data_IF_057557226151
#
_entry.id   IF_057557226151
#
_cell.length_a   1.000
_cell.length_b   1.000
_cell.length_c   1.000
_cell.angle_alpha   90.00
_cell.angle_beta   90.00
_cell.angle_gamma   90.00
#
_symmetry.space_group_name_H-M   'P 1'
#
loop_
_entity.id
_entity.type
_entity.pdbx_description
1 polymer ?
#
# COMPACT_ATOMS: atom_id res chain seq x y z
N UNK A 1 -3.50 -6.05 37.67
CA UNK A 1 -2.82 -6.42 36.41
C UNK A 1 -4.54 -5.52 36.02
N UNK A 2 -4.57 -4.95 34.46
CA UNK A 2 -6.05 -4.52 33.93
C UNK A 2 -6.33 -5.77 33.48
N UNK A 3 -7.69 -6.18 34.15
CA UNK A 3 -8.76 -7.35 33.34
C UNK A 3 -9.20 -7.12 32.23
N UNK A 4 -8.77 -6.56 31.47
CA UNK A 4 -9.98 -5.88 30.08
C UNK A 4 -8.68 -5.77 28.91
N UNK A 5 -8.71 -6.17 28.03
CA UNK A 5 -8.36 -6.34 26.72
C UNK A 5 -9.15 -5.77 25.74
N UNK A 6 -9.28 -4.88 24.49
CA UNK A 6 -9.72 -4.50 23.89
C UNK A 6 -8.63 -4.80 22.44
N UNK A 7 -9.19 -5.25 21.28
CA UNK A 7 -8.19 -5.32 20.15
C UNK A 7 -9.75 -5.14 19.14
N UNK A 8 -8.71 -4.26 18.00
CA UNK A 8 -9.85 -3.64 17.12
C UNK A 8 -8.72 -3.84 15.73
N UNK A 9 -9.20 -4.40 14.37
CA UNK A 9 -8.64 -5.04 13.48
C UNK A 9 -9.36 -4.75 12.28
N UNK A 10 -9.82 -3.45 11.86
CA UNK A 10 -10.58 -2.86 10.48
C UNK A 10 -10.55 -3.49 9.18
N UNK A 11 -9.47 -4.24 8.72
CA UNK A 11 -8.76 -4.33 7.76
C UNK A 11 -8.99 -5.67 7.64
N UNK A 12 -9.47 -6.24 6.24
CA UNK A 12 -10.08 -7.92 6.07
C UNK A 12 -8.59 -7.88 5.66
N UNK A 13 -8.42 -9.73 6.47
CA UNK A 13 -7.19 -10.21 6.10
C UNK A 13 -7.63 -11.65 5.29
N UNK A 14 -6.81 -11.92 3.54
CA UNK A 14 -6.82 -12.94 3.02
C UNK A 14 -5.42 -13.51 3.18
N UNK A 15 -5.39 -14.42 3.49
CA UNK A 15 -4.34 -15.54 4.04
C UNK A 15 -4.38 -16.88 3.45
N UNK A 16 -2.77 -17.06 2.69
CA UNK A 16 -2.35 -17.98 1.66
C UNK A 16 -1.77 -18.40 0.70
N UNK A 17 -1.66 -19.49 -0.04
CA UNK A 17 -0.83 -19.52 -0.67
C UNK A 17 -1.62 -19.35 -2.14
N UNK A 18 -1.35 -18.91 -3.03
CA UNK A 18 -2.43 -18.52 -4.47
C UNK A 18 -3.18 -17.33 -3.67
N UNK A 19 -3.53 -16.92 -2.43
CA UNK A 19 -4.80 -15.90 -2.18
C UNK A 19 -5.10 -14.82 -2.77
N UNK A 20 -3.81 -14.42 -3.62
CA UNK A 20 -4.16 -13.34 -4.73
C UNK A 20 -4.96 -13.08 -5.72
N UNK A 21 -5.45 -15.09 -5.60
CA UNK A 21 -6.80 -15.04 -6.48
C UNK A 21 -8.45 -14.35 -6.65
N UNK A 22 -8.29 -13.97 -4.84
CA UNK A 22 -8.93 -13.12 -4.52
C UNK A 22 -9.48 -11.71 -4.66
N UNK A 23 -7.97 -11.11 -5.39
CA UNK A 23 -8.22 -9.63 -5.51
C UNK A 23 -9.25 -8.84 -6.00
N UNK A 24 -9.87 -9.70 -7.16
CA UNK A 24 -10.67 -9.05 -7.95
C UNK A 24 -12.01 -8.87 -7.40
N UNK A 25 -12.60 -9.85 -6.08
CA UNK A 25 -13.99 -9.92 -5.51
C UNK A 25 -13.51 -9.29 -4.22
N UNK A 26 -12.16 -8.35 -3.77
CA UNK A 26 -12.35 -7.36 -2.79
C UNK A 26 -12.57 -5.52 -3.94
N UNK A 27 -12.32 -5.71 -4.63
CA UNK A 27 -13.06 -4.77 -5.03
C UNK A 27 -14.46 -4.31 -6.34
N UNK A 28 -14.89 -3.29 -6.37
CA UNK A 28 -15.74 -2.98 -6.82
C UNK A 28 -16.16 -3.54 -8.23
N UNK A 29 -17.37 -4.11 -8.98
CA UNK A 29 -17.59 -3.84 -10.14
C UNK A 29 -17.45 -2.85 -11.02
N UNK A 30 -16.10 -3.51 -11.90
CA UNK A 30 -15.94 -2.38 -12.64
C UNK A 30 -14.58 -1.19 -12.71
N UNK A 31 -14.46 -1.62 -11.43
CA UNK A 31 -13.43 -0.64 -10.61
C UNK A 31 -12.10 -0.67 -11.25
N UNK A 32 -11.43 0.46 -11.02
CA UNK A 32 -10.01 0.74 -11.97
C UNK A 32 -9.01 0.86 -11.20
N UNK A 33 -8.50 0.39 -10.72
CA UNK A 33 -7.19 0.48 -9.44
C UNK A 33 -5.93 0.92 -10.26
N UNK A 34 -5.55 2.05 -9.19
CA UNK A 34 -3.89 2.33 -9.39
C UNK A 34 -2.97 1.17 -8.87
N UNK A 35 -2.20 0.77 -9.28
CA UNK A 35 -1.44 -0.50 -8.61
C UNK A 35 0.30 0.37 -8.26
N UNK A 36 0.28 0.53 -6.77
CA UNK A 36 1.71 1.48 -6.16
C UNK A 36 2.56 0.05 -6.16
N UNK A 37 3.72 0.54 -6.73
CA UNK A 37 4.53 -0.70 -6.86
C UNK A 37 6.17 0.48 -6.83
N UNK A 38 7.21 -0.86 -6.82
CA UNK A 38 8.63 -0.07 -6.55
C UNK A 38 9.23 -0.94 -7.99
N UNK A 39 10.22 -0.30 -9.02
CA UNK A 39 11.02 -0.27 -9.87
C UNK A 39 11.58 -2.21 -9.73
N UNK A 40 11.83 -2.71 -8.48
CA UNK A 40 12.98 -3.85 -8.16
C UNK A 40 11.26 -5.11 -8.23
N UNK A 41 10.30 -4.70 -7.92
CA UNK A 41 9.11 -5.67 -8.05
C UNK A 41 8.83 -5.73 -9.46
N UNK A 42 9.14 -4.71 -10.36
CA UNK A 42 8.84 -4.83 -11.54
C UNK A 42 9.66 -5.68 -12.05
N UNK A 43 10.79 -5.62 -12.07
CA UNK A 43 11.94 -6.28 -12.49
C UNK A 43 11.78 -8.41 -12.27
N UNK A 44 11.89 -8.20 -10.57
CA UNK A 44 11.83 -9.49 -10.48
C UNK A 44 9.81 -10.46 -10.78
N UNK A 45 9.43 -9.51 -11.62
CA UNK A 45 7.91 -10.66 -12.74
C UNK A 45 7.05 -10.55 -11.13
N UNK A 46 6.98 -9.86 -10.20
CA UNK A 46 5.88 -10.00 -9.04
C UNK A 46 4.62 -8.68 -8.93
N UNK A 47 4.68 -7.54 -10.38
CA UNK A 47 3.90 -7.56 -10.60
C UNK A 47 2.92 -8.06 -11.66
N UNK A 48 3.15 -8.93 -12.15
CA UNK A 48 2.78 -9.49 -13.25
C UNK A 48 1.39 -10.67 -12.93
N UNK A 49 1.62 -11.45 -11.96
CA UNK A 49 0.55 -12.12 -11.07
C UNK A 49 -0.62 -11.03 -11.09
N UNK A 50 -0.49 -9.88 -10.69
CA UNK A 50 -1.21 -9.06 -9.97
C UNK A 50 -2.16 -8.34 -11.21
N UNK A 51 -1.46 -7.95 -12.18
CA UNK A 51 -2.32 -7.48 -13.86
C UNK A 51 -2.73 -8.32 -14.18
N UNK A 52 -2.33 -9.73 -14.47
CA UNK A 52 -2.64 -11.07 -14.71
C UNK A 52 -3.93 -10.92 -14.23
N UNK A 53 -4.29 -11.18 -12.98
CA UNK A 53 -5.53 -11.31 -12.27
C UNK A 53 -6.90 -10.55 -12.56
N UNK A 54 -6.33 -9.20 -12.71
CA UNK A 54 -7.11 -8.07 -12.88
C UNK A 54 -7.95 -8.19 -13.98
N UNK A 55 -6.92 -8.58 -15.33
CA UNK A 55 -6.87 -8.75 -16.91
C UNK A 55 -7.79 -9.82 -17.04
N UNK A 56 -8.01 -10.95 -16.15
CA UNK A 56 -8.64 -11.94 -16.38
C UNK A 56 -10.09 -12.25 -16.17
N UNK A 57 -9.98 -10.75 -14.76
CA UNK A 57 -11.32 -10.53 -14.19
C UNK A 57 -11.80 -9.14 -15.20
N UNK A 58 -11.60 -8.69 -16.20
CA UNK A 58 -11.95 -7.79 -17.48
C UNK A 58 -11.80 -6.26 -16.56
N UNK A 59 -11.01 -6.21 -15.79
CA UNK A 59 -10.46 -5.06 -14.75
C UNK A 59 -9.74 -4.14 -15.72
N UNK A 60 -9.78 -3.10 -16.02
CA UNK A 60 -8.76 -2.01 -16.40
C UNK A 60 -7.96 -1.18 -15.11
N UNK A 61 -6.46 -1.51 -15.31
CA UNK A 61 -6.16 -0.95 -14.25
C UNK A 61 -4.68 0.20 -14.77
N UNK A 62 -4.37 0.82 -14.17
CA UNK A 62 -2.86 1.95 -14.27
C UNK A 62 -1.43 1.01 -13.15
N UNK A 63 -0.67 1.76 -13.60
CA UNK A 63 0.94 1.12 -12.85
C UNK A 63 1.19 2.07 -12.72
N UNK A 64 1.94 2.19 -11.34
CA UNK A 64 2.90 4.00 -10.59
C UNK A 64 3.87 2.97 -9.77
N UNK A 65 5.02 3.09 -10.81
CA UNK A 65 6.50 2.98 -10.19
C UNK A 65 7.31 3.34 -9.39
N UNK A 66 7.54 4.32 -9.84
CA UNK A 66 8.19 5.86 -9.07
C UNK A 66 8.13 5.96 -7.26
N UNK A 67 8.60 4.45 -7.05
CA UNK A 67 8.43 4.64 -5.13
C UNK A 67 9.91 4.26 -5.42
N UNK A 68 10.73 4.97 -4.36
CA UNK A 68 11.85 4.63 -3.45
C UNK A 68 11.97 4.02 -2.06
N UNK A 69 12.71 3.29 -2.22
CA UNK A 69 13.15 3.36 -0.65
C UNK A 69 13.30 4.63 0.31
N UNK A 70 12.50 4.86 1.49
CA UNK A 70 12.80 6.00 2.32
C UNK A 70 11.64 7.17 1.36
N UNK A 71 10.51 6.68 1.11
CA UNK A 71 9.82 7.67 -0.19
C UNK A 71 9.86 8.94 0.22
N UNK A 72 9.61 10.06 -0.36
CA UNK A 72 9.83 11.64 -0.23
C UNK A 72 8.32 12.08 -1.18
N UNK A 73 7.92 13.37 -0.55
CA UNK A 73 6.44 13.77 -1.10
C UNK A 73 6.58 13.77 -2.70
N UNK A 74 7.65 13.74 -3.29
CA UNK A 74 7.86 13.77 -5.01
C UNK A 74 6.89 12.26 -5.54
N UNK A 75 7.42 11.26 -4.67
CA UNK A 75 6.37 10.29 -4.99
C UNK A 75 5.01 9.96 -5.40
N UNK A 76 4.86 10.46 -4.13
CA UNK A 76 3.55 10.70 -3.90
C UNK A 76 2.65 12.00 -4.61
N UNK A 77 3.14 12.67 -5.45
CA UNK A 77 2.75 13.46 -6.08
C UNK A 77 2.64 13.06 -7.29
N UNK A 78 3.78 12.42 -8.00
CA UNK A 78 3.63 11.78 -9.31
C UNK A 78 2.23 10.64 -9.09
N UNK A 79 2.32 9.79 -7.64
CA UNK A 79 1.51 8.69 -8.15
C UNK A 79 -0.57 9.29 -7.81
N UNK A 80 -0.31 10.34 -7.27
CA UNK A 80 -1.62 11.33 -7.09
C UNK A 80 -1.75 11.69 -8.95
N UNK A 81 -1.18 12.42 -9.62
CA UNK A 81 -1.40 12.60 -10.73
C UNK A 81 -1.97 11.29 -11.66
N UNK A 82 -1.07 10.53 -11.30
CA UNK A 82 -0.87 9.28 -12.68
C UNK A 82 -2.38 8.62 -11.94
N UNK A 83 -2.91 8.60 -10.61
CA UNK A 83 -4.28 8.05 -10.35
C UNK A 83 -5.67 8.75 -10.84
N UNK A 84 -5.40 10.28 -10.85
CA UNK A 84 -6.13 11.04 -11.66
C UNK A 84 -5.95 11.24 -12.89
N UNK A 85 -4.90 11.32 -13.53
CA UNK A 85 -4.94 11.02 -15.34
C UNK A 85 -5.34 9.38 -15.49
N UNK A 86 -5.55 8.47 -14.71
CA UNK A 86 -5.74 7.30 -15.19
C UNK A 86 -7.53 6.92 -15.09
N UNK A 87 -8.07 7.80 -14.27
CA UNK A 87 -9.04 7.90 -13.87
C UNK A 87 -9.90 6.88 -12.76
N UNK A 88 -8.24 6.61 -12.14
CA UNK A 88 -8.37 5.01 -10.82
C UNK A 88 -9.38 5.36 -9.97
N UNK A 89 -10.40 4.38 -9.30
CA UNK A 89 -11.43 4.76 -8.07
C UNK A 89 -11.18 3.65 -6.93
N UNK A 90 -9.84 3.11 -7.10
CA UNK A 90 -9.13 2.19 -6.14
C UNK A 90 -7.88 2.06 -6.29
N UNK A 91 -7.35 1.61 -4.91
CA UNK A 91 -5.76 1.85 -5.12
C UNK A 91 -4.86 0.19 -4.30
N UNK A 92 -4.21 -0.68 -5.10
CA UNK A 92 -3.23 -1.67 -4.62
C UNK A 92 -1.71 -0.98 -4.27
N UNK A 93 -1.78 -1.53 -3.06
CA UNK A 93 -0.42 -1.45 -2.66
C UNK A 93 0.47 -2.46 -2.92
N UNK A 94 1.35 -2.53 -3.83
CA UNK A 94 1.86 -3.96 -3.85
C UNK A 94 3.60 -3.61 -3.57
N UNK A 95 4.08 -5.28 -2.77
CA UNK A 95 5.53 -4.44 -2.21
C UNK A 95 5.72 -4.46 -0.80
N UNK A 96 7.10 -3.99 -0.62
CA UNK A 96 7.11 -3.24 1.09
C UNK A 96 6.39 -2.34 1.39
N UNK A 97 6.89 -1.67 2.66
CA UNK A 97 5.80 -0.71 3.46
C UNK A 97 6.23 0.38 2.73
N UNK A 98 7.38 0.41 2.29
CA UNK A 98 7.37 1.83 1.18
C UNK A 98 6.30 2.20 -0.01
N UNK A 99 6.25 1.18 -0.88
CA UNK A 99 4.86 1.32 -1.80
C UNK A 99 3.73 1.20 -1.41
N UNK A 100 3.53 0.55 0.01
CA UNK A 100 2.13 0.51 0.85
C UNK A 100 2.10 2.02 1.29
N UNK A 101 2.75 2.53 1.99
CA UNK A 101 2.93 3.80 2.34
C UNK A 101 2.62 4.79 1.22
N UNK A 102 3.24 4.87 0.66
CA UNK A 102 2.79 5.66 -0.83
C UNK A 102 1.33 5.60 -1.35
N UNK A 103 1.06 4.22 -1.60
CA UNK A 103 -0.40 4.12 -1.95
C UNK A 103 -1.20 4.65 -0.85
N UNK A 104 -1.40 4.48 0.54
CA UNK A 104 -2.19 5.72 1.13
C UNK A 104 -2.05 6.70 1.05
N UNK A 105 -0.64 7.20 0.91
CA UNK A 105 -0.79 8.66 0.78
C UNK A 105 -0.71 9.49 -0.23
N UNK A 106 -0.78 8.53 -1.15
CA UNK A 106 -1.89 8.79 -2.89
C UNK A 106 -2.91 8.98 -2.24
N UNK A 107 -3.71 8.17 -1.78
CA UNK A 107 -4.71 7.91 -1.60
C UNK A 107 -5.54 9.46 -0.36
N UNK A 108 -4.98 9.57 -0.04
CA UNK A 108 -5.10 11.01 0.77
C UNK A 108 -5.18 12.46 0.04
N UNK A 109 -3.80 12.53 -0.62
CA UNK A 109 -4.18 13.67 -1.82
C UNK A 109 -5.04 13.04 -2.52
N UNK A 110 -5.81 11.83 -3.28
CA UNK A 110 -6.59 12.15 -4.29
C UNK A 110 -8.11 12.40 -3.37
N UNK A 111 -8.48 12.17 -2.09
CA UNK A 111 -9.64 12.56 -1.38
C UNK A 111 -9.55 13.62 -0.88
N UNK A 112 -8.53 14.44 -0.35
CA UNK A 112 -8.32 15.24 0.51
C UNK A 112 -7.64 16.60 -0.13
N UNK A 113 -7.39 16.17 -0.98
CA UNK A 113 -6.45 17.70 -2.00
C UNK A 113 -5.00 17.95 -1.37
N UNK A 114 -4.41 19.04 -2.47
CA UNK A 114 -3.40 19.40 -1.63
C UNK A 114 -2.18 18.72 -2.15
N UNK A 115 -1.24 19.03 -1.09
CA UNK A 115 0.46 18.56 -0.75
C UNK A 115 0.30 17.57 0.66
N UNK A 116 0.83 16.16 0.25
CA UNK A 116 1.03 15.22 1.12
C UNK A 116 1.73 15.86 2.86
N UNK A 117 2.54 16.48 2.19
CA UNK A 117 2.96 17.87 3.49
C UNK A 117 2.14 18.40 4.75
N UNK A 118 0.93 18.84 3.89
CA UNK A 118 -0.44 19.31 4.60
C UNK A 118 -1.13 18.25 5.54
N UNK A 119 -0.75 16.75 5.57
CA UNK A 119 -1.23 15.79 6.23
C UNK A 119 -0.10 15.22 7.34
N UNK A 120 1.11 15.13 7.58
CA UNK A 120 2.17 15.18 8.24
C UNK A 120 1.48 15.44 9.93
N UNK A 121 1.97 14.18 10.60
CA UNK A 121 1.66 14.27 11.71
C UNK A 121 0.09 13.43 11.88
N UNK A 122 -0.60 13.99 13.25
CA UNK A 122 -2.74 12.90 13.35
C UNK A 122 -3.47 14.00 13.00
N UNK A 123 -4.51 13.34 13.30
CA UNK A 123 -5.67 14.47 12.86
C UNK A 123 -6.06 15.38 11.56
N UNK A 124 -5.26 15.09 10.52
CA UNK A 124 -5.04 16.04 9.20
C UNK A 124 -6.02 15.56 8.29
N UNK A 125 -5.98 14.47 8.44
CA UNK A 125 -6.75 13.17 7.56
C UNK A 125 -8.23 13.64 7.36
N UNK A 126 -8.91 14.64 6.87
CA UNK A 126 -10.53 14.48 6.43
C UNK A 126 -11.32 13.60 5.94
N UNK A 127 -10.83 13.04 4.86
CA UNK A 127 -11.80 12.13 4.07
C UNK A 127 -10.99 11.18 4.27
N UNK A 128 -11.79 9.54 4.31
CA UNK A 128 -11.32 8.36 3.95
C UNK A 128 -10.84 8.73 2.64
N UNK A 129 -9.90 7.37 2.35
CA UNK A 129 -9.20 7.06 1.14
C UNK A 129 -10.47 6.25 -0.10
N UNK A 130 -9.90 6.46 -1.25
CA UNK A 130 -10.94 5.20 -1.80
C UNK A 130 -10.29 3.99 -1.43
N UNK A 131 -10.95 3.08 -1.99
CA UNK A 131 -10.54 1.63 -1.46
C UNK A 131 -9.26 1.27 -1.67
N UNK A 132 -8.73 0.51 -0.72
CA UNK A 132 -7.04 0.76 -0.55
C UNK A 132 -6.69 -0.77 -0.26
N UNK A 133 -6.25 -1.60 -0.89
CA UNK A 133 -5.70 -3.34 -0.67
C UNK A 133 -4.72 -3.03 -1.04
N UNK A 134 -3.70 -3.71 0.46
CA UNK A 134 -2.57 -3.89 0.40
C UNK A 134 -1.94 -5.54 0.43
N UNK A 135 -0.64 -5.92 -0.47
CA UNK A 135 -0.04 -6.78 -0.97
C UNK A 135 1.22 -6.97 -0.13
N UNK A 136 1.26 -7.22 0.44
CA UNK A 136 3.08 -6.63 0.96
C UNK A 136 3.44 -8.14 0.44
N UNK A 137 5.05 -7.75 0.17
CA UNK A 137 5.44 -8.82 -0.67
C UNK A 137 7.17 -9.02 0.58
N UNK A 138 6.98 -8.03 1.82
CA UNK A 138 8.08 -8.25 2.70
C UNK A 138 7.52 -8.68 4.32
N UNK A 139 8.03 -8.99 5.22
CA UNK A 139 8.01 -8.92 6.53
C UNK A 139 8.17 -7.87 7.32
N UNK A 140 7.11 -7.90 8.34
CA UNK A 140 7.56 -6.88 9.61
C UNK A 140 7.11 -5.17 10.14
N UNK A 141 6.80 -4.72 8.21
CA UNK A 141 6.64 -3.64 8.25
C UNK A 141 4.92 -3.57 8.81
N UNK A 142 3.87 -4.20 8.70
CA UNK A 142 2.69 -4.11 9.20
C UNK A 142 2.24 -3.28 8.23
N UNK A 143 2.65 -2.73 7.48
CA UNK A 143 1.59 -1.26 6.65
C UNK A 143 0.48 -1.83 6.54
N UNK A 144 0.19 -2.92 5.73
CA UNK A 144 -1.28 -3.56 5.73
C UNK A 144 -2.25 -3.64 6.51
N UNK A 145 -1.70 -3.47 7.74
CA UNK A 145 -2.87 -3.49 8.67
C UNK A 145 -3.00 -2.24 9.32
N UNK A 146 -2.38 -1.07 9.34
CA UNK A 146 -1.47 -0.21 10.78
C UNK A 146 -2.61 2.03 9.95
N UNK A 147 -2.83 2.30 10.62
CA UNK A 147 -3.50 3.41 10.35
C UNK A 147 -1.80 4.60 10.39
N UNK A 148 -0.95 4.10 9.49
CA UNK A 148 0.22 4.85 9.51
C UNK A 148 0.76 4.56 8.41
N UNK A 149 1.62 5.88 7.29
CA UNK A 149 2.32 5.92 6.99
C UNK A 149 3.39 7.15 7.08
N UNK A 150 4.39 6.37 6.29
CA UNK A 150 6.06 7.10 6.96
C UNK A 150 6.28 8.30 5.17
N UNK A 151 7.10 9.30 5.68
CA UNK A 151 7.56 10.14 4.21
C UNK A 151 9.11 10.53 4.68
N UNK A 152 9.77 10.35 4.58
CA UNK A 152 11.36 11.02 4.65
C UNK A 152 11.37 12.04 4.15
N UNK A 153 11.61 13.20 5.30
CA UNK A 153 12.01 14.49 4.71
C UNK A 153 13.55 14.42 4.06
N UNK A 154 13.91 14.66 2.58
CA UNK A 154 14.98 14.65 2.15
C UNK A 154 16.24 15.36 2.57
N UNK A 155 16.22 16.82 3.23
CA UNK A 155 16.40 17.88 3.82
C UNK A 155 17.06 17.83 4.95
N UNK A 156 16.83 16.53 6.35
CA UNK A 156 16.92 16.19 7.61
C UNK A 156 16.80 15.04 7.60
N UNK A 157 16.55 13.48 6.81
CA UNK A 157 16.46 12.52 6.80
C UNK A 157 15.61 11.97 7.86
N UNK A 158 14.75 12.84 8.10
CA UNK A 158 13.55 12.54 9.90
C UNK A 158 12.21 11.50 8.66
N UNK A 159 12.17 11.23 9.50
CA UNK A 159 10.92 10.58 8.94
C UNK A 159 9.57 10.85 9.73
N UNK A 160 8.40 11.13 8.67
CA UNK A 160 7.37 12.30 9.32
C UNK A 160 6.71 11.33 8.70
N UNK A 161 5.65 10.94 10.09
CA UNK A 161 4.40 10.13 9.68
C UNK A 161 2.89 11.15 9.54
N UNK A 162 2.01 10.37 8.78
CA UNK A 162 0.51 10.56 8.64
C UNK A 162 0.18 9.70 9.19
N UNK A 163 -0.89 10.02 10.17
CA UNK A 163 -1.66 8.82 11.29
C UNK A 163 -2.95 9.44 11.33
N UNK A 164 -3.57 8.62 10.98
CA UNK A 164 -5.16 8.44 10.82
C UNK A 164 -5.46 7.15 11.14
N UNK A 165 -6.98 6.79 11.56
CA UNK A 165 -7.74 5.61 10.78
C UNK A 165 -8.21 5.76 9.80
N UNK A 166 -8.13 6.90 8.69
CA UNK A 166 -9.13 6.86 7.12
C UNK A 166 -7.79 6.75 6.54
N UNK A 167 -6.64 6.05 6.60
CA UNK A 167 -5.64 5.22 6.21
C UNK A 167 -5.50 4.15 6.20
N UNK A 168 -5.69 3.11 7.07
CA UNK A 168 -6.02 1.97 7.21
C UNK A 168 -6.60 1.15 5.53
N UNK A 169 -5.88 0.34 5.47
CA UNK A 169 -6.82 -0.64 4.16
C UNK A 169 -7.63 -0.87 4.48
N UNK A 170 -8.59 -1.31 3.51
CA UNK A 170 -9.88 -2.20 4.13
C UNK A 170 -9.61 -3.76 3.63
N UNK A 171 -8.66 -4.17 3.16
CA UNK A 171 -8.38 -5.41 2.70
C UNK A 171 -6.48 -5.73 2.96
N UNK A 172 -6.03 -6.56 3.27
CA UNK A 172 -4.57 -7.28 3.20
C UNK A 172 -4.37 -8.83 2.33
N UNK A 173 -4.23 -8.86 1.29
CA UNK A 173 -3.61 -10.36 0.72
C UNK A 173 -2.11 -10.65 1.29
N UNK A 174 -2.17 -11.79 2.27
CA UNK A 174 -0.91 -12.09 2.72
C UNK A 174 -0.74 -13.11 1.99
N UNK A 175 -0.47 -13.37 1.00
CA UNK A 175 0.04 -14.45 -0.40
C UNK A 175 1.61 -14.74 -0.38
N UNK A 176 1.91 -16.57 0.58
CA UNK A 176 3.61 -16.42 1.27
C UNK A 176 4.25 -16.59 -0.54
N UNK A 177 3.27 -17.02 -1.58
CA UNK A 177 3.94 -17.03 -2.86
C UNK A 177 4.48 -15.65 -3.22
N UNK A 178 4.11 -15.17 -3.32
CA UNK A 178 4.71 -13.39 -3.15
C UNK A 178 6.19 -12.90 -2.58
N UNK A 179 6.42 -13.78 -1.44
CA UNK A 179 7.10 -13.38 -0.32
C UNK A 179 8.38 -14.28 -0.43
N UNK A 180 8.24 -15.46 -1.42
CA UNK A 180 9.36 -16.24 -1.35
C UNK A 180 10.32 -15.86 -2.82
N UNK A 181 10.36 -15.28 -3.84
CA UNK A 181 11.05 -14.45 -4.59
C UNK A 181 11.84 -13.67 -3.95
N UNK A 182 11.49 -13.23 -2.51
CA UNK A 182 12.75 -12.77 -2.07
C UNK A 182 14.03 -12.82 -1.69
N UNK A 183 15.31 -11.65 -2.14
CA UNK A 183 16.59 -12.26 -1.50
C UNK A 183 16.60 -12.27 -0.52
N UNK A 184 17.43 -13.87 -0.01
CA UNK A 184 17.28 -14.04 1.79
C UNK A 184 17.98 -12.99 1.84
N UNK A 185 19.16 -12.15 1.83
CA UNK A 185 19.27 -10.95 2.74
C UNK A 185 18.34 -9.96 3.20
N UNK A 186 17.59 -9.87 1.92
CA UNK A 186 16.27 -8.54 2.21
C UNK A 186 15.32 -9.36 3.24
N UNK A 187 14.53 -10.42 2.95
CA UNK A 187 14.00 -11.64 3.73
C UNK A 187 14.54 -11.64 5.18
N UNK A 188 15.64 -12.08 5.82
CA UNK A 188 16.87 -12.08 6.58
C UNK A 188 16.51 -11.10 7.84
N UNK A 189 16.58 -9.48 6.64
CA UNK A 189 16.83 -8.21 7.51
C UNK A 189 14.96 -7.84 8.36
N UNK A 190 14.15 -7.83 7.02
CA UNK A 190 12.57 -7.88 7.35
C UNK A 190 12.33 -8.37 8.28
N UNK A 191 12.50 -10.26 8.06
CA UNK A 191 12.37 -10.96 9.06
C UNK A 191 12.47 -10.72 10.72
N UNK A 192 13.39 -9.60 10.97
CA UNK A 192 13.74 -9.30 12.07
C UNK A 192 12.95 -8.09 12.53
N UNK A 193 12.41 -8.02 11.76
CA UNK A 193 11.50 -6.56 12.19
C UNK A 193 10.21 -7.03 12.51
N UNK A 194 9.38 -8.62 12.11
CA UNK A 194 9.06 -9.05 12.61
C UNK A 194 8.38 -10.23 14.27
N UNK A 195 10.36 -9.92 14.92
CA UNK A 195 10.42 -10.13 15.68
C UNK A 195 10.38 -9.38 17.35
#
# INVERSE_FOLDING_TARGET
>A
FQSHFDFRMSTHIVHGAGSISRLPGLLAAGARPLIVSDPGLVEAGLVDPVTAILGDAGLKWALYTDVVGNPVARNVSGGARAYEKAKCDAIIGLGGGSPMDVAKMIGVVATNGGRIDNYLGSGKVKKSLPPLICIPTTYGTGSEVTPFAVLTNPKTAIKDPVISSKITPIAAILDPDLSIALPMALGGTTGMDAL
#
